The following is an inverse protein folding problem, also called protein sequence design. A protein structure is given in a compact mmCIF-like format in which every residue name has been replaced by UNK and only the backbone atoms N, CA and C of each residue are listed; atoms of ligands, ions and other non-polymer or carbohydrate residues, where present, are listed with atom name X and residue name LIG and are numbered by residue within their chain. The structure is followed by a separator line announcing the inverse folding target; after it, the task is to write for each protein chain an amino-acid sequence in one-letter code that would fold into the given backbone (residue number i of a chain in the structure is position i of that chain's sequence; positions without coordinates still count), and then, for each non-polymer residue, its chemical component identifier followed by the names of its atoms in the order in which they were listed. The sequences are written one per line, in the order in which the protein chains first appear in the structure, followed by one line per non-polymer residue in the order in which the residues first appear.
data_IF_950815709918
#
_entry.id   IF_950815709918
#
_cell.length_a   1.000
_cell.length_b   1.000
_cell.length_c   1.000
_cell.angle_alpha   90.00
_cell.angle_beta   90.00
_cell.angle_gamma   90.00
#
_symmetry.space_group_name_H-M   'P 1'
#
loop_
_entity.id
_entity.type
_entity.pdbx_description
1 polymer ?
#
# COMPACT_ATOMS: atom_id res chain seq x y z
N UNK A 1 18.65 6.55 -13.63
CA UNK A 1 18.79 8.14 -12.89
C UNK A 1 17.30 7.56 -12.76
N UNK A 2 16.34 7.85 -11.80
CA UNK A 2 15.11 7.89 -11.62
C UNK A 2 14.91 9.61 -11.81
N UNK A 3 13.83 9.31 -13.18
CA UNK A 3 13.46 10.94 -13.54
C UNK A 3 12.40 11.81 -13.13
N UNK A 4 12.27 12.61 -12.75
CA UNK A 4 11.25 13.32 -12.30
C UNK A 4 9.68 12.90 -12.51
N UNK A 5 9.65 12.57 -13.82
CA UNK A 5 8.54 12.13 -14.56
C UNK A 5 7.85 10.47 -13.89
N UNK A 6 8.68 9.98 -13.49
CA UNK A 6 8.87 8.15 -12.42
C UNK A 6 8.26 8.85 -11.03
N UNK A 7 9.00 9.73 -11.05
CA UNK A 7 9.16 9.94 -9.16
C UNK A 7 7.59 10.59 -8.93
N UNK A 8 7.15 11.25 -9.90
CA UNK A 8 5.92 12.11 -9.83
C UNK A 8 4.75 10.58 -9.96
N UNK A 9 5.01 9.84 -11.27
CA UNK A 9 3.84 8.60 -11.40
C UNK A 9 3.61 7.87 -9.84
N UNK A 10 4.76 7.72 -9.27
CA UNK A 10 4.70 6.78 -8.46
C UNK A 10 3.83 7.10 -7.55
N UNK A 11 4.33 8.48 -7.34
CA UNK A 11 3.64 9.65 -5.86
C UNK A 11 1.76 9.00 -6.29
N UNK A 12 1.64 9.62 -7.77
CA UNK A 12 0.10 9.73 -8.00
C UNK A 12 -0.23 8.63 -7.91
N UNK A 13 0.09 7.20 -7.66
CA UNK A 13 -0.54 5.61 -7.88
C UNK A 13 -0.40 5.19 -5.99
N UNK A 14 0.51 6.17 -5.84
CA UNK A 14 0.45 5.69 -3.69
C UNK A 14 -0.68 6.43 -3.44
N UNK A 15 -0.83 7.31 -3.50
CA UNK A 15 -2.05 8.15 -3.00
C UNK A 15 -3.32 7.75 -3.53
N UNK A 16 -3.40 7.38 -4.85
CA UNK A 16 -4.83 6.81 -5.37
C UNK A 16 -4.98 5.49 -4.47
N UNK A 17 -3.94 4.97 -4.51
CA UNK A 17 -4.28 3.26 -4.21
C UNK A 17 -4.63 3.26 -2.26
N UNK A 18 -3.85 4.82 -1.80
CA UNK A 18 -4.07 4.95 -0.23
C UNK A 18 -5.07 5.56 -0.11
N UNK A 19 -5.97 6.08 -0.77
CA UNK A 19 -7.41 6.39 -0.76
C UNK A 19 -7.82 5.31 -0.99
N UNK A 20 -8.13 4.55 -2.13
CA UNK A 20 -8.65 3.29 -2.23
C UNK A 20 -8.44 2.10 -0.72
N UNK A 21 -7.81 2.23 0.11
CA UNK A 21 -7.14 1.28 1.23
C UNK A 21 -8.00 2.26 2.40
N UNK A 22 -8.19 3.26 2.54
CA UNK A 22 -8.76 4.20 3.07
C UNK A 22 -10.12 3.93 3.13
N UNK A 23 -10.74 4.06 1.86
CA UNK A 23 -12.32 3.34 1.57
C UNK A 23 -13.09 1.83 2.22
N UNK A 24 -12.05 1.01 1.47
CA UNK A 24 -12.31 -0.13 1.17
C UNK A 24 -11.67 -1.03 2.18
N UNK A 25 -10.56 -0.76 3.27
CA UNK A 25 -9.59 -1.31 3.87
C UNK A 25 -8.49 -1.81 3.49
N UNK A 26 -8.86 -2.63 2.14
CA UNK A 26 -8.40 -3.71 1.70
C UNK A 26 -7.15 -3.02 0.34
N UNK A 27 -7.46 -2.13 -0.33
CA UNK A 27 -7.06 -1.82 -1.77
C UNK A 27 -5.53 -1.42 -2.39
N UNK A 28 -5.00 -1.11 -1.54
CA UNK A 28 -3.41 -0.90 -1.69
C UNK A 28 -2.56 -1.52 -2.58
N UNK A 29 -2.86 -2.77 -2.62
CA UNK A 29 -1.73 -4.13 -3.02
C UNK A 29 -2.23 -3.54 -4.49
N UNK A 30 -3.98 -3.88 -4.69
CA UNK A 30 -4.61 -4.39 -5.65
C UNK A 30 -4.09 -3.14 -6.76
N UNK A 31 -4.81 -1.88 -6.13
CA UNK A 31 -4.58 -0.76 -7.20
C UNK A 31 -3.22 -0.36 -7.34
N UNK A 32 -2.22 -0.07 -6.66
CA UNK A 32 -0.67 0.07 -6.79
C UNK A 32 -0.35 -0.95 -7.70
N UNK A 33 -0.21 -2.58 -7.58
CA UNK A 33 0.12 -3.00 -8.34
C UNK A 33 -0.28 -3.48 -9.38
N UNK A 34 -1.81 -2.98 -10.36
CA UNK A 34 -2.38 -3.04 -11.28
C UNK A 34 -1.64 -1.59 -12.05
N UNK A 35 -1.36 -0.72 -11.17
CA UNK A 35 -1.28 0.55 -11.98
C UNK A 35 0.41 0.39 -12.16
N UNK A 36 1.45 0.04 -11.30
CA UNK A 36 2.81 0.51 -11.23
C UNK A 36 3.25 -1.15 -12.25
N UNK A 37 2.79 -2.15 -12.17
CA UNK A 37 3.34 -2.91 -13.00
C UNK A 37 2.91 -3.19 -14.79
N UNK A 38 2.48 -2.13 -14.91
CA UNK A 38 1.53 -1.05 -16.33
C UNK A 38 3.20 -1.12 -16.85
N UNK A 39 4.35 -0.28 -16.39
CA UNK A 39 5.33 0.77 -16.35
C UNK A 39 6.52 -0.16 -15.72
N UNK A 40 6.78 -0.99 -14.78
CA UNK A 40 7.66 -1.56 -14.49
C UNK A 40 7.91 -3.18 -14.22
N UNK A 41 8.88 -3.61 -14.24
CA UNK A 41 8.52 -5.56 -13.34
C UNK A 41 8.42 -5.65 -12.82
N UNK A 42 7.03 -6.76 -12.10
CA UNK A 42 6.17 -6.95 -11.26
C UNK A 42 7.35 -7.10 -10.04
N UNK A 43 8.31 -7.24 -9.89
CA UNK A 43 9.12 -7.77 -9.26
C UNK A 43 9.47 -6.52 -7.89
N UNK A 44 9.87 -5.08 -9.04
CA UNK A 44 10.05 -3.67 -8.58
C UNK A 44 8.41 -2.88 -7.97
N UNK A 45 7.37 -3.54 -8.76
CA UNK A 45 6.54 -2.76 -7.51
C UNK A 45 6.44 -3.30 -6.66
N UNK A 46 6.32 -4.73 -6.53
CA UNK A 46 5.81 -5.64 -4.84
C UNK A 46 7.17 -4.80 -4.02
N UNK A 47 8.13 -4.44 -4.50
CA UNK A 47 9.33 -3.70 -3.71
C UNK A 47 9.08 -3.01 -3.15
N UNK A 48 8.57 -1.58 -4.40
CA UNK A 48 8.43 -0.69 -3.58
C UNK A 48 7.14 -0.43 -2.40
N UNK A 49 5.80 -1.41 -2.84
CA UNK A 49 4.83 -1.70 -2.00
C UNK A 49 5.10 -1.81 -0.62
N UNK A 50 6.23 -2.86 -0.44
CA UNK A 50 6.39 -3.61 1.14
C UNK A 50 6.19 -3.06 2.10
N UNK A 51 7.52 -1.74 2.16
CA UNK A 51 7.51 -1.15 2.83
C UNK A 51 6.28 -0.48 2.93
N UNK A 52 5.56 0.97 2.32
CA UNK A 52 4.23 1.49 3.19
C UNK A 52 2.85 0.55 3.07
N UNK A 53 2.84 -0.90 2.72
CA UNK A 53 1.79 -1.41 3.37
C UNK A 53 2.15 -2.14 4.62
N UNK A 54 3.22 -2.41 4.66
CA UNK A 54 3.50 -3.08 6.06
C UNK A 54 3.70 -2.05 7.41
N UNK A 55 3.57 -0.56 6.80
CA UNK A 55 3.63 0.14 7.72
C UNK A 55 2.27 0.95 7.95
N UNK A 56 1.21 0.69 6.98
CA UNK A 56 0.02 1.20 7.44
C UNK A 56 -1.07 0.15 7.80
N UNK A 57 -0.47 -1.12 7.58
CA UNK A 57 -0.92 -2.47 8.10
C UNK A 57 -0.25 -2.67 9.49
N UNK A 58 0.57 -2.85 9.87
CA UNK A 58 0.85 -2.77 11.62
C UNK A 58 0.27 -0.84 12.17
N UNK A 59 0.41 -0.04 11.63
CA UNK A 59 -0.38 1.19 12.33
C UNK A 59 -2.14 1.06 12.38
N UNK A 60 -2.47 0.20 11.30
CA UNK A 60 -4.15 -0.46 11.14
C UNK A 60 -4.06 -1.42 12.52
N UNK A 61 -3.35 -2.22 12.29
CA UNK A 61 -3.23 -3.68 13.76
C UNK A 61 -3.56 -2.63 15.12
N UNK A 62 -2.24 -1.83 15.12
CA UNK A 62 -1.95 -1.17 16.51
C UNK A 62 -3.21 -0.47 17.32
N UNK A 63 -3.43 0.55 16.02
CA UNK A 63 -4.40 1.21 16.62
C UNK A 63 -6.04 0.84 16.75
N UNK A 64 -6.15 0.13 15.87
CA UNK A 64 -7.67 -0.56 15.14
C UNK A 64 -8.37 -1.61 16.62
N UNK A 65 -9.63 -0.95 17.20
CA UNK A 65 -10.32 -1.12 17.98
C UNK A 65 -10.51 -3.05 18.25
N UNK A 66 -10.25 -3.41 17.30
CA UNK A 66 -10.40 -5.09 16.94
C UNK A 66 -8.87 -5.98 17.34
N UNK A 67 -8.09 -4.94 17.68
CA UNK A 67 -6.81 -5.86 17.49
C UNK A 67 -6.91 -6.53 19.80
N UNK A 68 -7.10 -5.47 20.23
CA UNK A 68 -7.79 -6.13 21.23
C UNK A 68 -8.80 -7.56 21.82
N UNK A 69 -9.49 -7.07 20.72
CA UNK A 69 -10.67 -8.32 20.96
C UNK A 69 -9.59 -9.53 20.35
N UNK A 70 -9.11 -9.56 18.94
CA UNK A 70 -8.58 -10.68 18.54
C UNK A 70 -7.13 -10.87 19.64
N UNK A 71 -6.50 -10.50 20.56
CA UNK A 71 -5.49 -11.04 21.81
C UNK A 71 -6.40 -11.55 22.60
N UNK A 72 -7.64 -11.20 23.04
CA UNK A 72 -8.14 -12.26 24.08
C UNK A 72 -8.95 -13.58 23.24
N UNK A 73 -8.85 -13.68 22.19
CA UNK A 73 -9.61 -14.72 21.14
C UNK A 73 -8.54 -16.23 21.29
N UNK A 74 -7.41 -15.91 21.07
CA UNK A 74 -6.04 -16.62 21.13
C UNK A 74 -5.54 -17.00 22.60
#
# INVERSE_FOLDING_TARGET
MLSAGILAWIGAVFLAAGFVKGVVGMGLPTVAMGLLAVTMPPAQAAALLLIPSLVTNLWQLLTGPSFRRLCKRL
#
